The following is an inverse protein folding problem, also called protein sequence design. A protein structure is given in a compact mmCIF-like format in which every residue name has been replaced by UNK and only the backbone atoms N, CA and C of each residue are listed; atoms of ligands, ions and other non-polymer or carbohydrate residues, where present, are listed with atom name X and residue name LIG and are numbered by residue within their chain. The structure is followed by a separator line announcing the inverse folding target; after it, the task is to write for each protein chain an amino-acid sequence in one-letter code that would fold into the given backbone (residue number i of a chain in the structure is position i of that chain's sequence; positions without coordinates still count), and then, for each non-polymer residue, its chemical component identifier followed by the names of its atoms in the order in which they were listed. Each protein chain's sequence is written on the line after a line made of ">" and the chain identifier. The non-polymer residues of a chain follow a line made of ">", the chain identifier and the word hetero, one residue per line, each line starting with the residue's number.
data_IF_560089761004
#
_entry.id   IF_560089761004
#
_cell.length_a   1.000
_cell.length_b   1.000
_cell.length_c   1.000
_cell.angle_alpha   90.00
_cell.angle_beta   90.00
_cell.angle_gamma   90.00
#
_symmetry.space_group_name_H-M   'P 1'
#
loop_
_entity.id
_entity.type
_entity.pdbx_description
1 polymer ?
#
# COMPACT_ATOMS: atom_id res chain seq x y z
N UNK A 1 -22.45 5.41 1.11
CA UNK A 1 -21.32 4.12 2.21
C UNK A 1 -20.49 4.64 1.90
N UNK A 2 -19.42 5.06 3.53
CA UNK A 2 -18.53 5.09 3.71
C UNK A 2 -17.27 4.67 4.06
N UNK A 3 -15.89 4.66 3.26
CA UNK A 3 -14.71 3.52 3.16
C UNK A 3 -13.64 4.97 3.62
N UNK A 4 -12.76 4.39 4.22
CA UNK A 4 -11.58 5.19 4.54
C UNK A 4 -10.28 4.58 3.68
N UNK A 5 -9.18 5.16 3.12
CA UNK A 5 -7.92 4.88 2.80
C UNK A 5 -6.79 5.37 2.87
N UNK A 6 -5.34 4.47 3.39
CA UNK A 6 -4.18 4.94 3.55
C UNK A 6 -3.52 4.89 2.22
N UNK A 7 -2.80 5.37 1.80
CA UNK A 7 -1.85 5.08 0.63
C UNK A 7 -0.38 4.97 1.48
N UNK A 8 0.07 4.41 0.23
CA UNK A 8 1.56 3.82 0.30
C UNK A 8 2.43 4.04 1.87
N UNK A 9 2.91 3.12 2.38
CA UNK A 9 3.27 3.34 3.93
C UNK A 9 4.63 3.24 4.21
N UNK A 10 5.34 2.43 3.21
CA UNK A 10 6.88 1.97 3.38
C UNK A 10 7.89 2.52 4.92
N UNK A 11 7.61 1.32 5.51
CA UNK A 11 7.90 1.42 6.83
C UNK A 11 7.94 2.91 7.81
N UNK A 12 7.15 3.99 7.39
CA UNK A 12 7.11 5.14 7.90
C UNK A 12 5.81 5.05 8.83
N UNK A 13 5.80 3.90 10.32
CA UNK A 13 5.04 3.90 11.04
C UNK A 13 4.70 5.13 11.69
N UNK A 14 5.16 6.11 12.09
CA UNK A 14 4.64 7.34 12.84
C UNK A 14 3.29 8.28 11.46
N UNK A 15 4.13 8.29 10.75
CA UNK A 15 3.22 9.15 9.76
C UNK A 15 1.45 8.05 9.35
N UNK A 16 2.64 6.95 9.38
CA UNK A 16 1.31 5.47 9.35
C UNK A 16 -0.04 5.88 10.90
N UNK A 17 -0.05 6.18 12.37
CA UNK A 17 0.28 6.45 13.24
C UNK A 17 -0.59 7.51 12.83
N UNK A 18 -0.07 8.85 12.66
CA UNK A 18 -0.84 10.31 12.13
C UNK A 18 -2.05 9.66 11.32
N UNK A 19 -1.88 9.05 9.96
CA UNK A 19 -3.11 8.73 9.15
C UNK A 19 -4.11 8.10 10.16
N UNK A 20 -4.39 6.88 10.76
CA UNK A 20 -5.11 6.52 11.77
C UNK A 20 -6.04 7.42 12.41
N UNK A 21 -5.19 8.22 13.24
CA UNK A 21 -5.31 9.27 14.26
C UNK A 21 -6.31 10.47 13.01
N UNK A 22 -6.37 10.96 11.91
CA UNK A 22 -7.12 11.75 11.03
C UNK A 22 -8.25 10.90 10.94
N UNK A 23 -8.29 9.80 10.50
CA UNK A 23 -9.25 8.60 10.53
C UNK A 23 -10.20 8.42 11.61
N UNK A 24 -9.53 8.57 12.77
CA UNK A 24 -10.33 8.47 14.27
C UNK A 24 -10.84 9.33 14.45
N UNK A 25 -10.53 10.87 14.13
CA UNK A 25 -11.25 11.66 14.29
C UNK A 25 -12.34 12.05 13.56
N UNK A 26 -12.13 11.69 12.29
CA UNK A 26 -13.03 11.28 11.27
C UNK A 26 -14.61 11.19 11.74
N UNK A 27 -13.95 9.67 12.23
CA UNK A 27 -14.61 9.35 12.61
C UNK A 27 -15.84 9.38 13.66
N UNK A 28 -15.19 9.57 14.53
CA UNK A 28 -15.61 10.74 15.83
C UNK A 28 -16.54 11.19 15.64
N UNK A 29 -16.68 12.46 14.29
CA UNK A 29 -17.51 13.74 14.14
C UNK A 29 -18.73 12.85 13.30
N UNK A 30 -18.58 11.64 12.59
CA UNK A 30 -19.78 10.95 11.98
C UNK A 30 -20.06 9.74 12.42
N UNK A 31 -19.98 9.33 13.39
CA UNK A 31 -19.97 8.36 14.09
C UNK A 31 -20.12 7.05 13.64
N UNK A 32 -19.30 6.85 12.80
CA UNK A 32 -19.31 5.55 11.43
C UNK A 32 -17.94 4.62 11.49
N UNK A 33 -18.05 4.16 12.52
CA UNK A 33 -17.03 3.19 13.16
C UNK A 33 -16.61 1.98 12.56
N UNK A 34 -17.96 1.62 11.95
CA UNK A 34 -17.32 0.60 10.94
C UNK A 34 -17.30 0.53 9.88
N UNK A 35 -17.12 1.99 9.42
CA UNK A 35 -16.50 2.06 8.16
C UNK A 35 -15.25 1.67 7.90
N UNK A 36 -14.89 0.37 7.10
CA UNK A 36 -13.58 0.37 7.07
C UNK A 36 -12.20 1.12 7.07
N UNK A 37 -11.12 0.77 7.00
CA UNK A 37 -9.64 1.67 6.25
C UNK A 37 -9.19 0.90 5.55
N UNK A 38 -9.26 0.95 4.49
CA UNK A 38 -8.13 0.34 3.19
C UNK A 38 -6.48 0.55 3.37
N UNK A 39 -5.92 0.25 3.57
CA UNK A 39 -4.12 0.50 3.78
C UNK A 39 -4.21 0.00 2.10
N UNK A 40 -3.52 0.86 1.10
CA UNK A 40 -3.16 0.62 -0.72
C UNK A 40 -2.10 -0.47 -0.44
N UNK A 41 -1.46 -1.14 0.62
CA UNK A 41 -0.27 -1.49 0.52
C UNK A 41 1.24 -1.28 0.35
N UNK A 42 2.11 -1.57 0.10
CA UNK A 42 3.80 -0.94 0.34
C UNK A 42 3.99 -0.40 1.60
N UNK A 43 3.74 -1.86 2.48
CA UNK A 43 3.90 -1.59 3.84
C UNK A 43 5.57 -1.97 3.98
N UNK A 44 6.17 -2.23 3.35
CA UNK A 44 7.63 -2.71 3.44
C UNK A 44 8.64 -1.73 2.62
N UNK A 45 9.58 -1.67 3.00
CA UNK A 45 10.99 -0.38 1.94
C UNK A 45 11.00 0.54 2.34
N UNK A 46 12.02 1.05 2.19
CA UNK A 46 12.67 2.78 2.27
C UNK A 46 12.44 3.33 3.57
N UNK A 47 11.69 2.88 4.15
CA UNK A 47 11.35 3.69 5.49
C UNK A 47 11.69 3.23 7.07
N UNK A 48 12.27 3.35 7.95
CA UNK A 48 13.04 2.93 8.74
C UNK A 48 12.55 1.47 9.93
N UNK A 49 11.34 1.81 9.54
CA UNK A 49 10.52 0.76 10.38
C UNK A 49 8.96 -0.14 9.97
N UNK A 50 9.47 -1.34 9.33
CA UNK A 50 8.98 -2.09 8.40
C UNK A 50 8.35 -3.35 9.61
N UNK A 51 9.21 -3.23 10.58
CA UNK A 51 8.48 -4.41 11.09
C UNK A 51 7.28 -3.93 12.10
N UNK A 52 7.97 -2.72 12.35
CA UNK A 52 6.50 -2.27 13.42
C UNK A 52 5.15 -1.80 12.78
N UNK A 53 5.43 -1.26 11.40
CA UNK A 53 4.19 -1.37 10.55
C UNK A 53 3.52 -2.74 10.87
N UNK A 54 4.14 -3.93 10.01
CA UNK A 54 3.37 -5.20 10.18
C UNK A 54 3.11 -5.31 11.26
N UNK A 55 3.79 -5.61 12.49
CA UNK A 55 3.04 -5.60 13.89
C UNK A 55 1.74 -4.64 13.99
N UNK A 56 1.70 -3.51 14.23
CA UNK A 56 0.57 -2.24 14.11
C UNK A 56 -0.78 -2.80 13.40
N UNK A 57 -0.49 -3.00 11.92
CA UNK A 57 -1.63 -3.46 10.97
C UNK A 57 -2.05 -5.19 11.31
N UNK A 58 -1.19 -5.86 11.45
CA UNK A 58 -1.33 -7.58 12.20
C UNK A 58 -2.54 -7.53 13.44
N UNK A 59 -1.78 -6.88 14.62
CA UNK A 59 -2.47 -6.72 15.63
C UNK A 59 -3.55 -5.81 15.68
N UNK A 60 -4.02 -4.99 14.93
CA UNK A 60 -5.36 -4.29 14.82
C UNK A 60 -6.12 -5.17 13.91
N UNK A 61 -6.11 -5.81 12.63
CA UNK A 61 -6.72 -6.89 12.19
C UNK A 61 -7.12 -8.00 13.54
N UNK A 62 -6.06 -8.85 14.39
CA UNK A 62 -6.54 -9.90 15.60
C UNK A 62 -7.19 -9.03 16.48
N UNK A 63 -7.11 -7.24 16.61
CA UNK A 63 -8.40 -6.98 17.88
C UNK A 63 -9.47 -6.66 16.96
N UNK A 64 -9.76 -6.87 15.69
CA UNK A 64 -11.13 -6.74 15.43
C UNK A 64 -11.49 -5.22 14.86
N UNK A 65 -10.09 -4.19 14.06
CA UNK A 65 -10.29 -3.07 13.55
C UNK A 65 -11.08 -3.64 12.20
N UNK A 66 -11.48 -2.84 11.49
CA UNK A 66 -12.13 -3.13 10.15
C UNK A 66 -10.73 -2.63 9.38
N UNK A 67 -10.31 -3.39 9.02
CA UNK A 67 -9.49 -2.67 8.40
C UNK A 67 -8.86 -3.88 6.98
N UNK A 68 -8.73 -3.40 6.39
CA UNK A 68 -8.38 -4.04 4.67
C UNK A 68 -7.07 -3.48 4.65
N UNK A 69 -5.63 -4.65 4.96
CA UNK A 69 -4.64 -4.12 4.19
C UNK A 69 -4.21 -4.69 2.53
N UNK A 70 -4.09 -4.11 1.61
CA UNK A 70 -3.85 -4.79 0.40
C UNK A 70 -2.17 -4.77 -0.02
N UNK A 71 -1.86 -6.21 -0.92
CA UNK A 71 -0.74 -6.15 -1.18
C UNK A 71 -0.34 -4.95 -1.78
N UNK A 72 0.72 -4.63 -1.88
CA UNK A 72 1.74 -3.73 -2.55
C UNK A 72 2.97 -4.80 -3.55
N UNK A 73 3.79 -3.96 -4.58
CA UNK A 73 4.49 -4.74 -4.87
C UNK A 73 6.04 -4.77 -4.33
N UNK A 74 6.24 -3.75 -3.12
CA UNK A 74 7.17 -3.84 -2.45
C UNK A 74 7.05 -4.98 -1.62
N UNK A 75 5.74 -5.54 -1.15
CA UNK A 75 5.30 -6.35 0.44
C UNK A 75 5.36 -7.31 -0.54
N UNK A 76 5.15 -7.79 -1.90
CA UNK A 76 5.37 -8.99 -2.88
C UNK A 76 6.95 -9.53 -2.92
N UNK A 77 7.64 -8.34 -3.26
CA UNK A 77 8.96 -8.60 -3.27
C UNK A 77 9.42 -9.23 -2.31
N UNK A 78 9.31 -8.66 -0.82
CA UNK A 78 9.75 -8.81 0.30
C UNK A 78 9.43 -10.56 0.40
N UNK A 79 7.91 -10.73 0.37
CA UNK A 79 7.92 -12.27 0.62
C UNK A 79 8.54 -13.24 -0.72
N UNK A 80 9.02 -12.84 -1.95
CA UNK A 80 9.43 -13.26 -2.25
C UNK A 80 10.88 -13.97 -2.14
N UNK A 81 11.44 -12.60 -1.56
CA UNK A 81 13.13 -12.89 -1.31
C UNK A 81 12.64 -13.80 -0.06
N UNK A 82 12.53 -13.60 0.66
CA UNK A 82 12.02 -14.61 2.17
C UNK A 82 11.77 -16.26 1.39
N UNK A 83 11.23 -16.34 -0.09
CA UNK A 83 11.04 -17.66 -0.53
C UNK A 83 12.41 -17.94 -1.08
N UNK A 84 12.66 -17.66 -2.19
CA UNK A 84 13.89 -17.88 -3.19
C UNK A 84 14.71 -16.42 -3.05
N UNK A 85 16.00 -16.36 -2.59
CA UNK A 85 16.45 -14.92 -2.55
C UNK A 85 17.11 -14.55 -3.89
N UNK A 86 16.86 -15.44 -5.10
CA UNK A 86 17.15 -15.30 -6.57
C UNK A 86 16.21 -14.78 -7.15
N UNK A 87 15.28 -14.92 -6.71
CA UNK A 87 13.78 -14.90 -6.90
C UNK A 87 13.51 -13.14 -8.20
N UNK A 88 13.32 -13.13 -9.35
CA UNK A 88 12.71 -11.67 -9.96
C UNK A 88 11.18 -11.65 -9.75
N UNK A 89 10.93 -10.56 -9.68
CA UNK A 89 9.36 -10.30 -9.94
C UNK A 89 9.44 -9.85 -11.43
N UNK A 90 8.56 -10.07 -11.78
CA UNK A 90 7.98 -9.63 -13.27
C UNK A 90 7.70 -8.54 -13.45
N UNK A 91 7.64 -7.71 -12.59
CA UNK A 91 7.03 -6.08 -13.11
C UNK A 91 8.36 -4.86 -12.70
N UNK A 92 9.97 -6.13 -11.85
CA UNK A 92 10.91 -5.23 -11.51
C UNK A 92 11.78 -5.39 -12.66
N UNK A 93 12.26 -4.27 -12.97
CA UNK A 93 13.48 -4.30 -13.83
C UNK A 93 14.59 -5.52 -13.80
N UNK A 94 15.01 -6.22 -14.62
CA UNK A 94 16.12 -7.73 -14.72
C UNK A 94 17.00 -6.86 -14.67
N UNK A 95 17.80 -5.45 -14.01
CA UNK A 95 19.14 -4.95 -13.59
C UNK A 95 18.72 -5.26 -12.10
N UNK A 96 17.66 -5.40 -11.33
CA UNK A 96 17.47 -4.99 -10.24
C UNK A 96 17.14 -6.22 -9.48
N UNK A 97 17.67 -6.62 -8.02
CA UNK A 97 17.21 -7.71 -7.43
C UNK A 97 16.00 -6.62 -6.61
N UNK A 98 15.59 -6.46 -5.34
CA UNK A 98 14.90 -6.37 -4.54
C UNK A 98 15.89 -5.73 -2.91
N UNK A 99 16.68 -6.04 -3.04
CA UNK A 99 18.03 -5.39 -2.64
C UNK A 99 18.92 -4.27 -3.04
N UNK A 100 18.28 -3.42 -4.38
CA UNK A 100 18.60 -2.79 -4.54
C UNK A 100 18.70 -1.31 -3.89
N UNK A 101 19.67 -0.60 -3.72
CA UNK A 101 19.34 0.05 -2.57
C UNK A 101 18.27 1.07 -3.30
N UNK A 102 17.22 1.46 -4.31
CA UNK A 102 16.69 2.41 -5.15
C UNK A 102 15.25 1.66 -4.20
N UNK A 103 15.21 0.24 -4.44
CA UNK A 103 13.80 -0.50 -3.77
C UNK A 103 13.58 -0.21 -2.24
N UNK A 104 14.48 -0.06 -1.82
CA UNK A 104 15.12 -0.27 0.17
C UNK A 104 14.54 -0.90 0.90
N UNK A 105 14.82 -2.50 -0.14
CA UNK A 105 14.99 -4.00 1.08
C UNK A 105 15.96 -3.70 1.85
N UNK A 106 16.74 -2.94 1.80
CA UNK A 106 17.67 -3.10 2.83
C UNK A 106 17.09 -2.84 4.05
N UNK A 107 16.58 -1.65 4.08
CA UNK A 107 16.15 -1.23 4.99
C UNK A 107 14.40 -1.88 5.76
N UNK A 108 14.14 -2.55 5.04
CA UNK A 108 13.18 -3.79 6.00
C UNK A 108 14.02 -4.33 6.33
N UNK A 109 15.25 -5.10 5.99
CA UNK A 109 15.93 -5.96 6.46
C UNK A 109 16.51 -5.51 7.99
N UNK A 110 17.19 -4.00 7.54
CA UNK A 110 17.56 -3.60 8.86
C UNK A 110 16.23 -2.93 10.10
N UNK A 111 15.06 -2.44 9.63
CA UNK A 111 13.69 -2.82 11.02
C UNK A 111 13.85 -4.47 11.70
N UNK A 112 14.39 -5.49 11.03
CA UNK A 112 14.10 -6.79 12.05
C UNK A 112 15.71 -6.97 12.21
N UNK A 113 16.82 -6.06 12.41
CA UNK A 113 17.86 -6.28 12.42
C UNK A 113 19.19 -6.94 12.31
N UNK A 114 18.71 -7.21 11.06
CA UNK A 114 19.36 -8.16 9.61
C UNK A 114 20.59 -7.08 9.01
N UNK A 115 22.13 -7.31 9.35
CA UNK A 115 22.73 -6.52 8.73
C UNK A 115 23.23 -6.87 7.06
N UNK A 116 23.66 -6.10 6.39
CA UNK A 116 24.00 -6.77 4.96
C UNK A 116 25.29 -6.32 4.21
N UNK A 117 25.64 -5.38 5.17
CA UNK A 117 27.60 -5.29 4.52
C UNK A 117 28.12 -6.40 4.80
N UNK A 118 29.01 -6.77 3.37
CA UNK A 118 29.76 -7.15 2.79
C UNK A 118 29.47 -8.80 2.93
N UNK A 119 28.04 -9.01 2.95
CA UNK A 119 27.16 -10.46 2.95
C UNK A 119 27.22 -10.92 1.89
N UNK A 120 27.00 -11.94 1.41
CA UNK A 120 26.68 -12.36 0.44
C UNK A 120 24.76 -12.62 0.41
N UNK A 121 24.36 -12.59 -0.88
CA UNK A 121 22.83 -12.98 -0.48
C UNK A 121 22.13 -14.16 0.09
N UNK A 122 22.55 -15.17 0.03
CA UNK A 122 22.30 -16.70 0.75
C UNK A 122 22.50 -15.82 2.16
N UNK A 123 23.43 -15.67 2.53
CA UNK A 123 23.67 -15.49 4.12
C UNK A 123 23.07 -14.27 4.76
N UNK A 124 22.32 -13.47 4.05
CA UNK A 124 21.52 -12.52 4.10
C UNK A 124 20.00 -12.78 4.35
N UNK A 125 19.75 -13.90 3.42
CA UNK A 125 18.63 -14.27 3.50
C UNK A 125 18.40 -15.43 4.06
N UNK A 126 19.22 -15.97 4.79
CA UNK A 126 19.25 -17.15 5.85
C UNK A 126 18.93 -16.33 7.38
N UNK A 127 19.37 -15.55 7.93
CA UNK A 127 19.53 -14.37 8.97
C UNK A 127 17.65 -13.94 8.89
N UNK A 128 17.61 -13.33 7.38
CA UNK A 128 16.63 -12.39 7.75
C UNK A 128 15.48 -13.97 7.56
N UNK A 129 15.71 -14.91 7.70
CA UNK A 129 14.62 -15.97 7.90
C UNK A 129 14.69 -16.42 8.95
N UNK A 130 15.90 -16.16 10.26
CA UNK A 130 15.72 -16.09 11.40
C UNK A 130 15.11 -15.27 12.41
N UNK A 131 14.91 -14.17 11.92
CA UNK A 131 14.75 -13.01 12.98
C UNK A 131 13.49 -12.13 12.04
N UNK A 132 12.72 -12.17 10.88
CA UNK A 132 11.54 -11.72 10.55
C UNK A 132 10.64 -13.30 11.45
N UNK A 133 9.37 -12.67 11.84
CA UNK A 133 8.34 -13.38 12.31
C UNK A 133 7.52 -14.31 11.31
N UNK A 134 7.49 -15.56 11.85
CA UNK A 134 6.64 -16.45 10.78
C UNK A 134 5.45 -15.77 10.65
N UNK A 135 4.81 -15.08 11.84
CA UNK A 135 3.46 -14.55 11.64
C UNK A 135 3.66 -13.17 10.61
N UNK A 136 4.77 -12.48 10.59
CA UNK A 136 4.74 -11.35 9.64
C UNK A 136 5.04 -12.12 7.64
N UNK A 137 6.03 -12.96 7.46
CA UNK A 137 5.84 -13.52 6.43
C UNK A 137 4.19 -14.43 5.90
N UNK A 138 3.36 -14.36 6.63
CA UNK A 138 2.42 -15.17 6.84
C UNK A 138 1.06 -14.27 6.47
N UNK A 139 1.20 -13.13 7.53
CA UNK A 139 0.60 -11.82 7.21
C UNK A 139 0.89 -11.08 5.44
N UNK A 140 1.81 -11.11 5.57
CA UNK A 140 2.25 -10.55 3.92
C UNK A 140 1.75 -11.19 2.70
N UNK A 141 1.60 -12.42 2.87
CA UNK A 141 1.46 -13.70 1.82
C UNK A 141 -0.05 -13.44 1.83
N UNK A 142 -0.64 -13.47 2.97
CA UNK A 142 -2.36 -13.44 2.46
C UNK A 142 -2.74 -12.77 2.22
N UNK A 143 -1.86 -11.21 1.80
CA UNK A 143 -3.06 -10.03 1.78
C UNK A 143 -3.61 -10.10 0.22
N UNK A 144 -4.70 -9.51 0.44
CA UNK A 144 -5.75 -9.63 -0.92
C UNK A 144 -4.75 -8.43 -1.76
N UNK A 145 -5.27 -8.61 -2.81
CA UNK A 145 -4.56 -7.45 -4.16
C UNK A 145 -5.80 -6.65 -4.49
N UNK A 146 -7.07 -6.57 -3.98
CA UNK A 146 -7.61 -5.49 -4.05
C UNK A 146 -8.57 -5.96 -3.24
N UNK A 147 -9.92 -4.78 -3.06
CA UNK A 147 -11.06 -5.19 -2.10
C UNK A 147 -11.90 -4.39 -2.97
N UNK A 148 -13.42 -4.73 -2.80
CA UNK A 148 -14.61 -3.91 -3.32
C UNK A 148 -15.63 -3.42 -3.06
N UNK A 149 -16.38 -2.50 -2.60
CA UNK A 149 -17.36 -2.05 -1.94
C UNK A 149 -17.67 -0.75 -2.59
N UNK A 150 -19.54 -1.11 -2.89
CA UNK A 150 -20.15 -0.45 -3.45
C UNK A 150 -19.69 -0.28 -5.15
N UNK A 151 -19.37 1.44 -5.32
CA UNK A 151 -19.08 1.52 -6.67
C UNK A 151 -17.27 1.92 -6.46
N UNK A 152 -17.00 1.36 -5.43
CA UNK A 152 -15.01 1.60 -5.52
C UNK A 152 -14.39 0.50 -5.49
N UNK A 153 -13.59 0.55 -6.25
CA UNK A 153 -12.47 -0.56 -6.52
C UNK A 153 -11.16 -0.08 -5.91
N UNK A 154 -10.24 -0.99 -4.79
CA UNK A 154 -9.50 -0.21 -3.99
C UNK A 154 -8.36 -1.09 -4.56
N UNK A 155 -7.40 -0.86 -4.89
CA UNK A 155 -6.42 -1.57 -5.93
C UNK A 155 -4.89 -1.08 -5.53
N UNK A 156 -3.60 -1.87 -5.41
CA UNK A 156 -2.47 -1.09 -5.37
C UNK A 156 -1.98 -0.48 -6.55
N UNK A 157 -1.91 -0.63 -7.39
CA UNK A 157 -1.29 -0.23 -8.65
C UNK A 157 -2.37 0.21 -9.64
N UNK A 158 -3.25 0.00 -9.97
CA UNK A 158 -4.39 -0.01 -11.34
C UNK A 158 -4.86 -0.99 -11.93
N UNK A 159 -6.11 -0.77 -12.35
CA UNK A 159 -6.61 -2.19 -13.32
C UNK A 159 -5.75 -2.48 -14.64
N UNK A 160 -5.83 -3.68 -15.45
CA UNK A 160 -5.92 -3.34 -16.92
C UNK A 160 -6.68 -2.97 -17.68
N UNK A 161 -7.33 -1.93 -18.41
CA UNK A 161 -8.05 -1.33 -18.96
C UNK A 161 -8.27 -2.67 -19.94
N UNK A 162 -9.59 -3.27 -20.42
CA UNK A 162 -10.41 -3.67 -20.90
C UNK A 162 -10.36 -5.14 -20.12
N UNK A 163 -10.11 -5.21 -19.77
CA UNK A 163 -10.25 -6.36 -18.69
C UNK A 163 -11.05 -6.26 -17.55
N UNK A 164 -11.79 -7.60 -17.25
CA UNK A 164 -12.88 -7.58 -16.12
C UNK A 164 -12.48 -6.77 -14.98
N UNK A 165 -13.35 -6.40 -14.34
CA UNK A 165 -12.95 -5.86 -12.84
C UNK A 165 -12.22 -7.13 -11.52
N UNK A 166 -13.42 -8.29 -11.73
CA UNK A 166 -13.19 -9.60 -11.61
C UNK A 166 -12.18 -10.49 -12.28
N UNK A 167 -11.31 -10.26 -13.55
CA UNK A 167 -10.18 -10.81 -14.00
C UNK A 167 -8.97 -10.74 -14.22
N UNK A 168 -9.15 -9.52 -13.45
CA UNK A 168 -7.72 -8.98 -13.14
C UNK A 168 -6.73 -9.70 -12.45
N UNK A 169 -5.35 -10.23 -12.73
CA UNK A 169 -4.23 -10.40 -12.54
C UNK A 169 -3.36 -9.63 -11.53
N UNK A 170 -2.45 -10.22 -10.45
CA UNK A 170 -1.97 -10.09 -9.40
C UNK A 170 -1.04 -8.97 -10.19
N UNK A 171 -0.07 -9.16 -11.18
CA UNK A 171 0.82 -8.37 -11.84
C UNK A 171 0.48 -7.17 -12.22
N UNK A 172 -1.10 -7.26 -12.82
CA UNK A 172 -1.05 -5.98 -13.08
C UNK A 172 -2.14 -5.11 -11.42
N UNK A 173 -2.21 -5.85 -11.10
CA UNK A 173 -2.74 -5.22 -9.78
C UNK A 173 -1.77 -4.54 -8.69
N UNK A 174 -0.61 -5.05 -8.86
CA UNK A 174 0.83 -4.29 -7.87
C UNK A 174 1.68 -3.53 -8.88
N UNK A 175 1.43 -3.59 -9.86
CA UNK A 175 2.33 -3.05 -10.87
C UNK A 175 2.36 -2.23 -12.22
N UNK A 176 1.09 -2.00 -12.33
CA UNK A 176 0.20 -1.07 -13.70
C UNK A 176 0.84 -0.38 -13.86
N UNK A 177 1.47 0.60 -14.81
CA UNK A 177 1.10 2.11 -14.59
C UNK A 177 0.67 2.83 -16.15
N UNK A 178 1.50 2.85 -17.27
CA UNK A 178 0.70 2.32 -18.56
C UNK A 178 0.30 1.43 -19.02
N UNK A 179 -0.60 0.59 -19.51
CA UNK A 179 -1.80 1.89 -19.91
C UNK A 179 -2.74 2.28 -19.23
N UNK A 180 -2.74 1.80 -17.83
CA UNK A 180 -4.03 2.21 -16.92
C UNK A 180 -3.70 3.67 -16.30
N UNK A 181 -2.77 4.41 -16.15
CA UNK A 181 -2.74 5.67 -16.01
C UNK A 181 -3.06 6.88 -17.28
N UNK A 182 -2.86 6.52 -18.46
CA UNK A 182 -3.68 7.18 -19.73
C UNK A 182 -5.27 7.16 -20.00
N UNK A 183 -5.20 5.64 -19.09
CA UNK A 183 -7.13 5.06 -19.89
C UNK A 183 -8.05 6.19 -18.92
N UNK A 184 -9.09 7.54 -19.65
CA UNK A 184 -9.65 7.87 -19.12
C UNK A 184 -11.44 7.44 -19.26
N UNK A 185 -11.57 6.20 -19.22
CA UNK A 185 -12.79 5.19 -19.79
C UNK A 185 -13.44 4.61 -18.15
N UNK A 186 -14.39 5.36 -18.08
CA UNK A 186 -14.97 4.48 -16.85
C UNK A 186 -15.03 3.15 -16.74
N UNK A 187 -14.41 2.71 -15.63
CA UNK A 187 -13.82 0.96 -15.39
C UNK A 187 -15.09 0.52 -14.63
N UNK A 188 -16.42 0.86 -14.91
CA UNK A 188 -17.29 0.46 -13.91
C UNK A 188 -17.36 0.90 -12.27
N UNK A 189 -16.52 1.36 -11.50
CA UNK A 189 -16.00 1.35 -10.35
C UNK A 189 -14.45 2.58 -10.39
N UNK A 190 -15.07 3.26 -9.54
CA UNK A 190 -14.07 4.34 -9.25
C UNK A 190 -12.66 3.72 -8.90
N UNK A 191 -11.72 3.62 -9.30
CA UNK A 191 -10.45 3.22 -9.35
C UNK A 191 -9.70 4.06 -7.96
N UNK A 192 -9.40 3.49 -6.54
CA UNK A 192 -8.42 4.20 -5.80
C UNK A 192 -7.30 3.38 -5.36
N UNK A 193 -6.09 4.13 -5.81
CA UNK A 193 -5.08 3.43 -5.65
C UNK A 193 -3.70 4.30 -5.29
N UNK A 194 -3.04 3.52 -5.56
CA UNK A 194 -1.32 4.34 -4.98
C UNK A 194 -0.22 3.82 -5.83
N UNK A 195 1.17 3.76 -5.58
CA UNK A 195 2.41 2.68 -6.40
C UNK A 195 2.90 3.98 -6.71
N UNK A 196 2.52 5.20 -8.07
CA UNK A 196 2.43 6.22 -8.35
C UNK A 196 2.95 7.50 -8.04
N UNK A 197 3.85 7.44 -7.16
CA UNK A 197 4.21 8.91 -6.21
C UNK A 197 4.02 10.31 -7.48
N UNK A 198 2.62 10.67 -6.20
CA UNK A 198 2.46 12.57 -6.94
C UNK A 198 3.31 13.10 -6.06
N UNK A 199 3.44 15.23 -6.23
CA UNK A 199 2.96 15.50 -5.46
C UNK A 199 1.76 16.25 -3.83
N UNK A 200 0.86 15.65 -5.30
CA UNK A 200 -0.50 15.73 -3.98
C UNK A 200 -1.42 14.30 -4.82
N UNK A 201 -2.36 14.52 -3.62
CA UNK A 201 -3.96 13.08 -4.04
C UNK A 201 -4.40 14.03 -5.09
N UNK A 202 -4.24 13.03 -6.11
CA UNK A 202 -5.55 13.66 -7.59
C UNK A 202 -6.45 12.33 -7.53
N UNK A 203 -7.47 13.41 -8.11
CA UNK A 203 -9.08 12.26 -8.82
C UNK A 203 -8.62 12.89 -10.10
N UNK A 204 -8.72 11.97 -10.68
CA UNK A 204 -8.32 11.71 -12.42
C UNK A 204 -10.15 11.93 -12.97
N UNK A 205 -11.52 11.59 -12.23
CA UNK A 205 -12.23 11.36 -12.65
C UNK A 205 -12.77 9.98 -12.93
N UNK A 206 -11.99 8.73 -13.64
CA UNK A 206 -12.15 7.55 -12.99
C UNK A 206 -11.56 6.91 -12.37
N UNK A 207 -10.51 7.46 -11.86
CA UNK A 207 -9.15 6.99 -10.77
C UNK A 207 -8.96 8.27 -9.51
N UNK A 208 -8.60 7.74 -8.42
CA UNK A 208 -7.82 8.37 -7.78
C UNK A 208 -6.58 7.96 -6.93
N UNK A 209 -5.45 8.80 -7.35
CA UNK A 209 -4.34 8.39 -6.49
C UNK A 209 -4.14 8.78 -5.22
N UNK A 210 -3.58 8.11 -4.60
CA UNK A 210 -3.66 8.55 -2.83
C UNK A 210 -2.37 8.60 -2.34
N UNK A 211 -1.41 8.00 -3.41
CA UNK A 211 0.17 8.09 -2.93
C UNK A 211 1.08 9.25 -3.12
N UNK A 212 1.09 9.70 -2.34
CA UNK A 212 1.42 11.28 -2.15
C UNK A 212 3.49 11.29 -1.94
N UNK A 213 4.01 10.24 -2.14
CA UNK A 213 5.60 9.32 -2.01
C UNK A 213 6.00 9.50 -0.76
N UNK A 214 4.97 8.51 0.09
CA UNK A 214 5.73 8.51 1.43
C UNK A 214 7.03 7.62 1.76
N UNK A 215 7.06 7.08 0.58
CA UNK A 215 8.47 6.45 0.64
C UNK A 215 9.77 7.09 0.14
N UNK A 216 9.36 8.64 -0.31
CA UNK A 216 10.36 9.79 -0.42
C UNK A 216 10.35 10.46 0.77
N UNK A 217 9.86 10.17 1.87
CA UNK A 217 10.23 10.88 3.45
C UNK A 217 8.58 12.16 3.62
N UNK A 218 7.63 11.55 2.25
CA UNK A 218 6.70 12.65 2.40
C UNK A 218 5.21 12.66 3.11
N UNK A 219 4.36 12.97 3.79
CA UNK A 219 3.77 12.59 4.35
C UNK A 219 2.72 11.38 3.76
N UNK A 220 2.21 10.77 4.69
CA UNK A 220 1.02 9.60 4.01
C UNK A 220 -0.29 10.52 3.85
N UNK A 221 -1.23 10.30 2.40
CA UNK A 221 -2.23 10.50 2.72
C UNK A 221 -3.33 9.84 3.18
N UNK A 222 -4.30 9.73 4.13
CA UNK A 222 -5.45 9.45 4.19
C UNK A 222 -6.84 10.18 3.94
N UNK A 223 -7.76 9.35 3.04
CA UNK A 223 -8.69 9.68 2.50
C UNK A 223 -10.05 9.32 2.76
N UNK A 224 -10.94 10.05 2.39
CA UNK A 224 -12.51 9.42 3.05
C UNK A 224 -13.51 9.41 1.88
N UNK A 225 -14.13 7.85 0.99
CA UNK A 225 -14.63 8.29 0.55
C UNK A 225 -16.20 8.13 0.88
N UNK A 226 -17.19 9.11 0.30
CA UNK A 226 -18.77 9.20 0.31
C UNK A 226 -19.56 8.39 -1.26
N UNK A 227 -19.20 7.14 -1.25
CA UNK A 227 -19.70 6.52 -2.54
C UNK A 227 -18.54 7.12 -3.17
N UNK A 228 -18.73 7.87 -4.70
CA UNK A 228 -17.94 8.35 -5.39
C UNK A 228 -17.14 9.91 -4.70
N UNK A 229 -17.89 10.36 -4.00
CA UNK A 229 -17.16 11.66 -3.38
C UNK A 229 -15.68 11.65 -2.68
N UNK A 230 -14.89 11.66 -3.01
CA UNK A 230 -13.43 11.51 -1.55
C UNK A 230 -13.28 13.21 -1.70
N UNK A 231 -12.45 12.85 -0.40
CA UNK A 231 -11.66 14.06 0.93
C UNK A 231 -10.84 13.21 1.18
N UNK A 232 -9.77 13.98 1.19
CA UNK A 232 -8.52 14.31 2.23
C UNK A 232 -8.72 14.71 3.68
N UNK A 233 -8.20 13.76 4.46
CA UNK A 233 -8.34 14.06 5.91
C UNK A 233 -6.97 14.66 5.72
N UNK A 234 -7.18 15.92 6.69
CA UNK A 234 -6.32 16.98 7.33
C UNK A 234 -6.16 17.62 9.15
N UNK A 235 -5.43 17.72 9.68
CA UNK A 235 -5.82 18.54 11.18
C UNK A 235 -6.70 19.57 10.75
N UNK A 236 -7.06 19.99 10.10
CA UNK A 236 -8.24 21.00 9.45
C UNK A 236 -9.75 20.41 9.41
N UNK A 237 -9.66 19.00 9.36
CA UNK A 237 -10.80 18.47 8.66
C UNK A 237 -10.65 18.03 7.12
N UNK A 238 -12.11 17.67 6.47
CA UNK A 238 -11.87 17.16 5.19
C UNK A 238 -11.44 18.25 4.03
N UNK A 239 -10.85 17.80 3.32
CA UNK A 239 -10.62 18.82 1.82
C UNK A 239 -11.43 18.02 0.48
N UNK A 240 -12.53 18.87 0.00
CA UNK A 240 -12.52 17.83 -0.78
C UNK A 240 -11.53 17.46 -2.07
N UNK A 241 -11.56 16.62 -2.58
CA UNK A 241 -11.02 15.50 -4.27
C UNK A 241 -11.46 15.96 -4.69
N UNK A 242 -11.69 17.03 -5.79
CA UNK A 242 -12.21 17.03 -6.89
C UNK A 242 -11.90 16.82 -7.86
N UNK A 243 -12.27 15.75 -9.04
CA UNK A 243 -12.01 16.23 -10.38
C UNK A 243 -11.46 16.84 -11.21
N UNK A 244 -10.30 17.51 -12.00
CA UNK A 244 -10.16 18.40 -12.68
C UNK A 244 -11.42 19.23 -14.00
N UNK A 245 -12.47 18.09 -14.09
CA UNK A 245 -13.64 18.93 -14.95
C UNK A 245 -14.79 18.31 -14.11
#
# INVERSE_FOLDING_TARGET
>A
MRTYAIGDIHGYIDELRRAHRLIAEDRARTGDWDAPVVHLGDLVDRGPDAAGVIDLLSEGIAAGEPWVVLKGNHDRMFVGFMEDPMRRDPGLSERHTWLAPALGGLDTLASYGVGTEGREVAQIQADALHRVPEAHREFLKALPTSYRRGDLMFVHAGVRPDVPLDAQVEDDLVWIRSPFLEDTRNHGALIVHGHTALDAATHHGNRVNIDTGAGYGRPITAAVFEDRDAYILTDEGRVPLRPPY
#
